data_IF_676247561704
#
_entry.id   IF_676247561704
#
_cell.length_a   1.000
_cell.length_b   1.000
_cell.length_c   1.000
_cell.angle_alpha   90.00
_cell.angle_beta   90.00
_cell.angle_gamma   90.00
#
_symmetry.space_group_name_H-M   'P 1'
#
loop_
_entity.id
_entity.type
_entity.pdbx_description
1 polymer ?
#
# COMPACT_ATOMS: atom_id res chain seq x y z
N UNK A 1 -5.19 1.96 -82.17
CA UNK A 1 -4.11 1.72 -81.91
C UNK A 1 -4.43 2.03 -80.08
N UNK A 2 -3.75 0.69 -79.87
CA UNK A 2 -3.17 0.07 -78.91
C UNK A 2 -3.08 0.81 -77.58
N UNK A 3 -2.85 0.28 -75.96
CA UNK A 3 -2.25 -1.17 -75.54
C UNK A 3 -2.75 -1.00 -73.93
N UNK A 4 -2.86 -2.46 -73.77
CA UNK A 4 -3.16 -3.01 -72.49
C UNK A 4 -2.02 -2.21 -71.31
N UNK A 5 -2.70 -2.51 -69.57
CA UNK A 5 -1.73 -3.16 -68.68
C UNK A 5 -2.32 -2.49 -67.51
N UNK A 6 -2.86 -3.58 -66.37
CA UNK A 6 -2.12 -4.83 -65.95
C UNK A 6 -2.56 -4.26 -64.36
N UNK A 7 -3.60 -5.23 -63.97
CA UNK A 7 -3.74 -4.85 -62.03
C UNK A 7 -2.75 -5.60 -61.68
N UNK A 8 -2.25 -5.11 -60.31
CA UNK A 8 -1.20 -5.68 -59.52
C UNK A 8 -2.04 -5.06 -57.95
N UNK A 9 -2.40 -6.36 -57.32
CA UNK A 9 -2.86 -6.59 -55.90
C UNK A 9 -1.68 -7.19 -55.46
N UNK A 10 -1.42 -6.62 -54.43
CA UNK A 10 -0.60 -6.91 -52.90
C UNK A 10 -0.78 -7.33 -52.26
N UNK A 11 -1.32 -8.94 -51.83
CA UNK A 11 -1.99 -9.29 -50.76
C UNK A 11 -0.81 -9.27 -49.39
N UNK A 12 -0.78 -8.43 -48.38
CA UNK A 12 0.05 -8.64 -47.31
C UNK A 12 -0.84 -9.42 -46.18
N UNK A 13 -0.06 -10.57 -45.46
CA UNK A 13 -0.37 -11.30 -44.34
C UNK A 13 -0.89 -10.58 -42.81
N UNK A 14 -2.14 -10.68 -42.69
CA UNK A 14 -2.43 -10.06 -41.63
C UNK A 14 -1.87 -11.35 -40.38
N UNK A 15 -0.75 -10.91 -39.40
CA UNK A 15 -0.35 -11.28 -38.28
C UNK A 15 -1.53 -11.07 -37.05
N UNK A 16 -2.10 -11.99 -36.89
CA UNK A 16 -2.80 -12.15 -35.68
C UNK A 16 -2.07 -12.46 -34.46
N UNK A 17 -1.82 -11.32 -33.83
CA UNK A 17 -1.38 -10.84 -32.63
C UNK A 17 -2.53 -11.98 -31.56
N UNK A 18 -2.17 -12.82 -30.63
CA UNK A 18 -3.01 -13.27 -29.82
C UNK A 18 -2.60 -12.60 -28.66
N UNK A 19 -4.13 -11.71 -27.80
CA UNK A 19 -3.91 -11.49 -27.16
C UNK A 19 -3.86 -12.48 -25.78
N UNK A 20 -2.80 -12.33 -24.33
CA UNK A 20 -3.10 -12.94 -23.55
C UNK A 20 -4.52 -12.29 -22.86
N UNK A 21 -5.48 -13.91 -22.79
CA UNK A 21 -6.67 -13.43 -21.97
C UNK A 21 -6.44 -13.03 -20.62
N UNK A 22 -6.25 -12.24 -20.05
CA UNK A 22 -6.68 -12.17 -18.30
C UNK A 22 -7.62 -12.39 -18.04
N UNK A 23 -7.52 -14.29 -17.29
CA UNK A 23 -8.87 -14.71 -16.89
C UNK A 23 -8.98 -14.21 -15.30
N UNK A 24 -10.98 -13.82 -15.21
CA UNK A 24 -10.67 -13.44 -13.62
C UNK A 24 -10.30 -14.45 -12.95
N UNK A 25 -10.25 -14.09 -11.74
CA UNK A 25 -9.88 -15.57 -10.49
C UNK A 25 -11.51 -15.59 -10.01
N UNK A 26 -11.58 -17.03 -9.68
CA UNK A 26 -12.45 -17.43 -9.44
C UNK A 26 -12.93 -16.77 -8.07
N UNK A 27 -14.47 -16.97 -7.81
CA UNK A 27 -14.72 -15.67 -6.58
C UNK A 27 -14.60 -16.25 -5.35
N UNK A 28 -14.74 -17.91 -5.29
CA UNK A 28 -14.29 -18.80 -4.07
C UNK A 28 -12.39 -18.70 -4.07
N UNK A 29 -11.62 -18.35 -4.87
CA UNK A 29 -10.78 -18.63 -4.77
C UNK A 29 -9.70 -17.08 -4.31
N UNK A 30 -10.58 -15.94 -4.94
CA UNK A 30 -11.06 -14.44 -3.91
C UNK A 30 -10.80 -14.47 -2.23
N UNK A 31 -11.74 -15.22 -1.84
CA UNK A 31 -12.69 -15.52 -1.04
C UNK A 31 -11.68 -15.86 0.09
N UNK A 32 -11.01 -17.11 -0.33
CA UNK A 32 -9.86 -17.46 0.45
C UNK A 32 -8.43 -16.85 0.64
N UNK A 33 -8.07 -15.86 -0.38
CA UNK A 33 -7.08 -15.24 -0.57
C UNK A 33 -6.90 -14.15 0.55
N UNK A 34 -8.41 -13.11 0.37
CA UNK A 34 -8.80 -12.62 0.90
C UNK A 34 -8.89 -12.79 2.78
N UNK A 35 -9.21 -13.89 2.92
CA UNK A 35 -9.25 -14.59 4.25
C UNK A 35 -7.85 -14.46 4.82
N UNK A 36 -6.95 -15.44 3.96
CA UNK A 36 -5.81 -15.52 4.16
C UNK A 36 -5.14 -14.56 4.71
N UNK A 37 -5.25 -13.12 3.88
CA UNK A 37 -4.54 -11.97 4.27
C UNK A 37 -5.11 -11.08 5.85
N UNK A 38 -6.47 -11.21 5.85
CA UNK A 38 -6.79 -10.43 6.65
C UNK A 38 -6.72 -11.88 7.92
N UNK A 39 -6.29 -12.97 8.33
CA UNK A 39 -5.71 -13.77 9.19
C UNK A 39 -4.26 -13.11 9.39
N UNK A 40 -3.45 -12.65 8.39
CA UNK A 40 -2.26 -12.54 8.45
C UNK A 40 -2.10 -10.56 9.05
N UNK A 41 -3.12 -9.79 8.67
CA UNK A 41 -3.02 -8.68 9.22
C UNK A 41 -3.40 -8.81 10.83
N UNK A 42 -4.33 -9.42 11.31
CA UNK A 42 -5.04 -9.83 12.63
C UNK A 42 -3.31 -10.41 12.95
N UNK A 43 -3.20 -11.40 13.08
CA UNK A 43 -1.39 -12.13 13.60
C UNK A 43 -0.24 -11.17 14.13
N UNK A 44 -0.58 -9.79 13.26
CA UNK A 44 0.59 -9.11 13.80
C UNK A 44 -0.08 -7.95 14.43
N UNK A 45 0.75 -8.65 15.65
CA UNK A 45 0.46 -7.74 17.52
C UNK A 45 1.38 -6.80 17.11
N UNK A 46 2.81 -6.34 16.92
CA UNK A 46 3.53 -5.60 16.50
C UNK A 46 4.79 -6.25 15.90
N UNK A 47 5.35 -4.94 15.06
CA UNK A 47 6.27 -5.10 13.75
C UNK A 47 7.02 -3.98 14.14
N UNK A 48 8.52 -4.14 13.77
CA UNK A 48 9.24 -3.39 13.45
C UNK A 48 9.88 -3.39 12.10
N UNK A 49 10.35 -2.57 11.08
CA UNK A 49 10.75 -3.22 9.95
C UNK A 49 11.66 -1.49 9.38
N UNK A 50 12.51 -1.81 8.34
CA UNK A 50 12.68 -0.62 7.76
C UNK A 50 12.28 -0.60 6.53
N UNK A 51 11.86 0.68 6.09
CA UNK A 51 11.34 1.04 4.79
C UNK A 51 11.66 2.05 3.71
N UNK A 52 11.62 1.75 2.45
CA UNK A 52 12.12 2.79 1.24
C UNK A 52 10.47 3.03 1.06
N UNK A 53 10.46 4.96 0.72
CA UNK A 53 9.64 5.25 -0.17
C UNK A 53 10.03 5.66 -1.27
N UNK A 54 8.94 5.50 -2.39
CA UNK A 54 9.75 6.02 -3.51
C UNK A 54 8.01 6.71 -3.78
N UNK A 55 8.17 8.26 -4.66
CA UNK A 55 7.43 8.59 -5.20
C UNK A 55 7.07 8.61 -6.37
N UNK A 56 6.34 9.44 -7.40
CA UNK A 56 5.91 9.21 -8.61
C UNK A 56 7.04 9.68 -9.64
N UNK A 57 7.97 10.64 -9.08
CA UNK A 57 9.17 11.51 -9.69
C UNK A 57 10.37 10.07 -9.65
N UNK A 58 9.97 9.03 -8.40
CA UNK A 58 11.45 7.57 -8.43
C UNK A 58 11.95 8.49 -7.54
N UNK A 59 11.71 9.35 -6.92
CA UNK A 59 12.60 10.35 -5.82
C UNK A 59 12.56 9.03 -4.31
N UNK A 60 13.48 8.20 -3.73
CA UNK A 60 13.23 7.73 -2.54
C UNK A 60 14.09 8.49 -1.30
N UNK A 61 13.32 8.00 -0.34
CA UNK A 61 13.42 8.22 1.27
C UNK A 61 13.48 7.12 1.96
N UNK A 62 14.38 7.02 2.44
CA UNK A 62 14.63 5.62 3.61
C UNK A 62 13.93 6.29 5.35
N UNK A 63 13.49 5.07 6.14
CA UNK A 63 13.26 5.18 7.09
C UNK A 63 12.68 3.89 8.26
N UNK A 64 12.25 3.84 9.39
CA UNK A 64 11.74 2.85 9.86
C UNK A 64 10.20 3.25 10.59
N UNK A 65 9.97 1.78 10.37
CA UNK A 65 7.96 1.74 10.77
C UNK A 65 8.01 0.66 11.74
N UNK A 66 7.07 1.53 12.66
CA UNK A 66 6.75 0.80 13.65
C UNK A 66 5.72 0.34 13.32
N UNK A 67 4.97 -0.67 14.27
CA UNK A 67 3.22 -1.05 14.32
C UNK A 67 2.81 -1.71 15.55
N UNK A 68 1.96 -1.43 16.73
CA UNK A 68 1.43 -2.33 17.67
C UNK A 68 -0.06 -1.77 16.89
N UNK A 69 -0.94 -3.39 17.25
CA UNK A 69 -2.23 -3.12 17.70
C UNK A 69 -3.20 -2.98 18.50
N UNK A 70 -3.93 -2.30 18.31
CA UNK A 70 -4.83 -1.80 17.86
C UNK A 70 -4.57 -0.26 17.00
N UNK A 71 -4.50 -0.05 15.52
CA UNK A 71 -4.16 0.97 15.43
C UNK A 71 -2.82 1.97 15.17
N UNK A 72 -1.95 1.72 15.81
CA UNK A 72 -0.63 2.37 15.86
C UNK A 72 0.54 2.32 15.50
N UNK A 73 0.86 2.76 14.22
CA UNK A 73 1.87 2.96 13.89
C UNK A 73 2.51 4.25 13.11
N UNK A 74 3.86 4.42 13.22
CA UNK A 74 5.07 4.73 12.90
C UNK A 74 6.03 4.76 11.61
N UNK A 75 5.99 6.10 10.76
CA UNK A 75 6.84 6.08 9.90
C UNK A 75 7.97 6.81 10.63
N UNK A 76 9.29 6.80 10.78
CA UNK A 76 10.06 7.90 10.66
C UNK A 76 10.87 8.07 9.80
N UNK A 77 11.00 8.88 8.67
CA UNK A 77 12.01 9.50 7.88
C UNK A 77 13.45 9.37 8.23
N UNK A 78 14.39 9.32 7.49
CA UNK A 78 15.85 10.06 7.94
C UNK A 78 15.85 11.19 8.08
N UNK A 79 16.59 11.17 8.52
CA UNK A 79 17.13 12.92 8.48
C UNK A 79 17.34 14.32 8.17
N UNK A 80 17.55 13.24 6.84
CA UNK A 80 17.73 14.37 5.39
C UNK A 80 16.34 15.10 5.12
N UNK A 81 15.36 14.57 5.47
CA UNK A 81 13.74 14.37 5.15
C UNK A 81 13.30 15.34 6.23
N UNK A 82 13.37 14.53 7.66
CA UNK A 82 13.12 14.82 9.07
C UNK A 82 11.49 15.13 9.07
N UNK A 83 11.12 13.65 8.68
CA UNK A 83 9.22 13.77 8.80
C UNK A 83 9.11 12.76 9.47
N UNK A 84 7.91 12.26 9.98
CA UNK A 84 6.94 11.91 10.61
C UNK A 84 5.63 11.69 10.17
N UNK A 85 5.40 10.24 10.29
CA UNK A 85 3.77 10.03 10.02
C UNK A 85 3.55 8.62 11.16
N UNK A 86 2.76 9.47 12.12
CA UNK A 86 2.15 8.82 13.35
C UNK A 86 1.06 8.36 13.49
N UNK A 87 0.51 7.52 13.72
CA UNK A 87 -0.93 7.12 14.47
C UNK A 87 -1.14 6.66 15.68
N UNK A 88 -1.98 7.50 16.71
CA UNK A 88 -2.44 7.32 17.96
C UNK A 88 -3.33 5.78 18.12
N UNK A 89 -3.51 5.25 16.53
CA UNK A 89 -4.89 4.41 17.00
C UNK A 89 -6.35 5.27 16.84
N UNK A 90 -6.66 6.49 16.67
CA UNK A 90 -7.43 7.17 16.12
C UNK A 90 -7.25 7.95 15.07
N UNK A 91 -6.43 8.59 15.02
CA UNK A 91 -6.31 9.52 13.70
C UNK A 91 -4.44 9.22 13.20
N UNK A 92 -4.25 9.43 12.09
CA UNK A 92 -3.17 9.90 11.48
C UNK A 92 -2.73 10.53 11.41
N UNK A 93 -1.54 11.41 11.91
CA UNK A 93 -0.59 12.61 12.17
C UNK A 93 0.45 12.42 10.97
N UNK A 94 0.55 13.59 10.63
CA UNK A 94 1.67 14.10 9.40
C UNK A 94 2.41 15.03 9.90
N UNK A 95 3.82 15.18 10.24
CA UNK A 95 4.92 15.79 10.83
C UNK A 95 5.78 16.53 9.82
N UNK A 96 6.16 17.18 9.41
CA UNK A 96 7.34 17.88 8.89
C UNK A 96 7.68 19.53 9.62
N UNK A 97 8.96 18.93 9.82
CA UNK A 97 9.21 19.45 11.01
C UNK A 97 10.07 20.78 10.45
N UNK A 98 10.57 20.52 9.02
CA UNK A 98 11.53 21.45 8.75
C UNK A 98 10.71 22.84 8.31
N UNK A 99 9.28 22.56 7.92
CA UNK A 99 8.40 23.66 7.43
C UNK A 99 7.11 23.74 8.83
N UNK A 100 7.47 23.12 10.06
CA UNK A 100 6.73 23.11 10.93
C UNK A 100 5.14 22.79 10.58
N UNK A 101 5.19 21.45 9.60
CA UNK A 101 3.63 21.47 9.39
C UNK A 101 3.03 20.39 9.92
N UNK A 102 1.85 20.49 10.49
CA UNK A 102 0.73 19.53 11.42
C UNK A 102 -0.16 19.29 10.66
N UNK A 103 -0.38 17.97 9.54
CA UNK A 103 -1.56 17.55 9.49
C UNK A 103 -2.11 16.43 10.17
N UNK A 104 -3.60 16.20 10.69
CA UNK A 104 -3.91 15.28 11.51
C UNK A 104 -5.58 14.34 10.72
N UNK A 105 -5.58 13.55 10.56
CA UNK A 105 -6.62 13.37 9.66
C UNK A 105 -7.09 11.84 10.96
N UNK A 106 -8.49 11.55 10.95
CA UNK A 106 -9.18 9.94 11.17
C UNK A 106 -8.41 9.27 11.04
N UNK A 107 -7.96 7.33 11.12
CA UNK A 107 -7.35 6.94 11.14
C UNK A 107 -8.18 5.98 9.19
N UNK A 108 -9.48 6.39 10.01
CA UNK A 108 -10.93 5.83 8.59
C UNK A 108 -10.33 6.43 7.52
N UNK A 109 -9.89 7.88 7.49
CA UNK A 109 -10.13 8.58 6.40
C UNK A 109 -8.39 9.17 5.02
N UNK A 110 -7.99 7.73 5.38
CA UNK A 110 -6.84 7.05 4.38
C UNK A 110 -6.79 5.80 3.93
N UNK A 111 -5.81 5.49 2.66
CA UNK A 111 -5.83 4.24 2.17
C UNK A 111 -4.96 3.07 3.21
N UNK A 112 -4.65 3.79 3.80
CA UNK A 112 -3.90 2.92 5.10
C UNK A 112 -4.99 2.37 6.23
N UNK A 113 -5.99 2.84 6.45
CA UNK A 113 -6.91 1.62 6.92
C UNK A 113 -7.01 0.67 6.70
N UNK A 114 -7.03 0.26 5.92
CA UNK A 114 -6.83 -1.40 5.32
C UNK A 114 -6.26 -2.37 5.74
N UNK A 115 -4.98 -1.63 6.50
CA UNK A 115 -3.61 -2.28 7.25
C UNK A 115 -3.90 -2.18 8.69
N UNK A 116 -4.36 -1.20 9.20
CA UNK A 116 -4.72 -0.70 10.51
C UNK A 116 -5.90 -1.22 11.29
N UNK A 117 -6.94 -1.45 10.58
CA UNK A 117 -8.43 -1.78 10.78
C UNK A 117 -8.22 -3.37 10.38
N UNK A 118 -7.91 -4.40 10.84
CA UNK A 118 -8.17 -5.65 10.42
C UNK A 118 -9.32 -6.43 10.62
N UNK A 119 -9.86 -5.90 11.38
CA UNK A 119 -11.89 -6.27 11.72
C UNK A 119 -12.61 -5.88 10.77
N UNK A 120 -12.22 -4.92 9.93
CA UNK A 120 -13.21 -4.52 8.60
C UNK A 120 -13.43 -5.95 7.37
N UNK A 121 -13.78 -6.41 7.26
CA UNK A 121 -13.93 -7.33 5.88
C UNK A 121 -13.86 -7.03 5.04
N UNK A 122 -12.60 -7.55 4.38
CA UNK A 122 -11.62 -6.93 3.13
C UNK A 122 -12.24 -7.56 1.66
N UNK A 123 -13.34 -8.68 1.85
CA UNK A 123 -14.00 -9.25 0.85
C UNK A 123 -15.18 -7.76 0.25
N UNK A 124 -15.54 -6.97 0.89
CA UNK A 124 -16.58 -5.60 0.82
C UNK A 124 -15.70 -4.38 0.43
N UNK A 125 -14.18 -4.16 0.23
CA UNK A 125 -13.59 -3.41 -0.68
C UNK A 125 -12.21 -3.51 -1.20
N UNK A 126 -12.11 -5.01 -1.20
CA UNK A 126 -10.58 -5.70 -1.35
C UNK A 126 -10.62 -6.66 -2.93
N UNK A 127 -10.05 -6.69 -3.62
CA UNK A 127 -10.17 -7.52 -4.85
C UNK A 127 -8.48 -8.36 -4.77
N UNK A 128 -8.35 -9.44 -5.36
CA UNK A 128 -7.43 -9.88 -5.31
C UNK A 128 -6.65 -9.56 -7.28
N UNK A 129 -5.15 -9.57 -6.81
CA UNK A 129 -4.97 -8.99 -8.80
C UNK A 129 -4.01 -10.55 -8.71
N UNK A 130 -4.15 -10.59 -10.22
CA UNK A 130 -3.57 -12.31 -10.57
C UNK A 130 -2.20 -11.27 -10.81
N UNK A 131 -0.90 -11.99 -9.99
CA UNK A 131 0.47 -12.05 -10.21
C UNK A 131 1.30 -12.50 -11.18
N UNK A 132 0.66 -14.08 -11.63
CA UNK A 132 1.22 -14.63 -12.49
C UNK A 132 2.37 -15.28 -11.64
N UNK A 133 2.20 -15.08 -10.55
CA UNK A 133 3.25 -16.14 -9.91
C UNK A 133 2.74 -16.42 -8.45
N UNK A 134 2.83 -17.78 -8.23
CA UNK A 134 2.12 -18.51 -7.14
C UNK A 134 2.83 -18.14 -5.51
N UNK A 135 4.06 -18.13 -5.45
CA UNK A 135 4.87 -17.20 -4.40
C UNK A 135 4.08 -15.57 -4.03
N UNK A 136 3.89 -14.84 -4.84
CA UNK A 136 3.28 -13.70 -4.44
C UNK A 136 1.69 -13.71 -4.31
N UNK A 137 1.19 -12.86 -3.02
CA UNK A 137 -0.20 -12.32 -2.64
C UNK A 137 -0.35 -10.62 -3.21
N UNK A 138 -1.31 -10.59 -4.02
CA UNK A 138 -1.49 -9.09 -4.19
C UNK A 138 -2.76 -8.72 -4.16
N UNK A 139 -3.30 -7.92 -3.27
CA UNK A 139 -4.25 -7.36 -3.14
C UNK A 139 -4.61 -5.70 -3.66
N UNK A 140 -5.79 -5.13 -3.74
CA UNK A 140 -6.30 -3.76 -4.59
C UNK A 140 -7.22 -3.25 -3.52
N UNK A 141 -7.17 -2.58 -2.99
CA UNK A 141 -8.18 -2.35 -1.82
C UNK A 141 -8.59 -0.74 -2.30
N UNK A 142 -10.21 -0.66 -2.08
CA UNK A 142 -10.67 0.85 -2.39
C UNK A 142 -11.83 1.42 -1.71
N UNK A 143 -12.31 2.35 -0.73
CA UNK A 143 -13.36 2.08 -0.62
C UNK A 143 -14.26 3.14 -1.44
N UNK A 144 -15.28 1.87 -1.22
CA UNK A 144 -16.73 2.42 -1.97
C UNK A 144 -17.14 3.66 -1.97
N UNK A 145 -17.57 4.06 -0.30
CA UNK A 145 -18.04 4.98 0.57
C UNK A 145 -17.38 6.02 0.37
N UNK A 146 -16.21 5.77 0.13
CA UNK A 146 -15.33 7.09 0.27
C UNK A 146 -13.97 6.85 -0.85
N UNK A 147 -14.38 6.61 -1.85
CA UNK A 147 -13.47 6.95 -2.97
C UNK A 147 -12.41 8.02 -3.47
N UNK A 148 -12.64 9.17 -2.82
CA UNK A 148 -11.96 10.34 -1.88
C UNK A 148 -10.77 9.59 -1.19
N UNK A 149 -10.55 8.80 -0.78
CA UNK A 149 -9.58 8.21 0.47
C UNK A 149 -8.22 7.29 -0.63
N UNK A 150 -8.80 7.54 -2.20
CA UNK A 150 -7.83 7.17 -3.30
C UNK A 150 -7.89 4.84 -2.80
N UNK A 151 -6.71 4.58 -3.39
CA UNK A 151 -6.52 3.09 -3.54
C UNK A 151 -5.09 2.99 -2.94
N UNK A 152 -5.06 1.73 -2.30
CA UNK A 152 -3.81 0.52 -1.61
C UNK A 152 -3.75 -0.70 -2.41
N UNK A 153 -3.04 -0.63 -3.18
CA UNK A 153 -2.51 -1.97 -3.34
C UNK A 153 -0.98 -2.64 -2.78
N UNK A 154 -1.59 -3.67 -2.02
CA UNK A 154 -0.46 -4.62 -0.84
C UNK A 154 0.04 -5.47 -1.40
N UNK A 155 1.01 -6.07 -1.32
CA UNK A 155 1.67 -6.92 -1.86
C UNK A 155 2.21 -7.87 -0.35
N UNK A 156 2.22 -8.99 -1.11
CA UNK A 156 3.14 -10.47 0.35
C UNK A 156 3.52 -11.55 -0.10
N UNK A 157 4.98 -12.19 0.26
CA UNK A 157 5.10 -13.13 -0.28
C UNK A 157 4.52 -14.12 0.58
N UNK A 158 4.57 -15.58 0.18
CA UNK A 158 4.12 -16.38 0.68
C UNK A 158 4.81 -17.05 1.73
N UNK A 159 4.96 -16.85 3.07
CA UNK A 159 6.28 -17.52 4.39
C UNK A 159 5.60 -18.38 4.97
N UNK A 160 5.73 -19.31 5.49
CA UNK A 160 5.01 -20.16 6.54
C UNK A 160 5.60 -19.91 7.60
N UNK A 161 7.13 -19.25 8.03
CA UNK A 161 7.17 -18.92 9.32
C UNK A 161 7.23 -17.48 9.59
N UNK A 162 6.14 -16.36 8.65
CA UNK A 162 5.57 -15.32 9.05
C UNK A 162 4.33 -15.69 9.53
N UNK A 163 3.71 -14.71 10.16
CA UNK A 163 2.29 -14.51 11.21
C UNK A 163 1.45 -14.75 10.07
N UNK A 164 0.54 -15.78 10.07
CA UNK A 164 -0.54 -16.32 9.25
C UNK A 164 -0.19 -16.65 7.71
N UNK A 165 1.08 -16.74 7.38
CA UNK A 165 1.54 -17.40 6.35
C UNK A 165 1.98 -16.66 5.25
N UNK A 166 2.22 -15.57 5.02
CA UNK A 166 2.24 -14.15 4.30
C UNK A 166 3.42 -13.34 5.06
N UNK A 167 4.28 -12.78 4.70
CA UNK A 167 5.53 -11.96 4.72
C UNK A 167 4.89 -10.22 4.17
N UNK A 168 4.49 -9.16 4.84
CA UNK A 168 4.34 -7.99 3.93
C UNK A 168 5.33 -7.44 3.11
N UNK A 169 5.49 -7.18 1.76
CA UNK A 169 6.62 -6.67 1.28
C UNK A 169 6.03 -5.08 1.05
N UNK A 170 5.13 -4.40 1.15
CA UNK A 170 4.87 -3.39 0.99
C UNK A 170 3.69 -3.07 0.25
N UNK A 171 3.81 -1.61 0.03
CA UNK A 171 2.39 -1.10 -0.95
C UNK A 171 2.71 0.27 -1.79
N UNK A 172 1.35 0.23 -2.51
CA UNK A 172 1.25 1.55 -3.20
C UNK A 172 0.07 1.77 -2.84
N UNK A 173 0.43 3.71 -2.63
CA UNK A 173 -1.10 4.25 -2.57
C UNK A 173 -0.90 5.05 -3.73
N UNK A 174 -2.22 5.07 -4.21
CA UNK A 174 -2.70 6.45 -4.91
C UNK A 174 -3.63 7.37 -4.24
N UNK A 175 -3.71 8.01 -3.97
CA UNK A 175 -4.43 9.46 -3.33
C UNK A 175 -5.38 9.82 -4.68
N UNK A 176 -6.49 10.84 -3.62
CA UNK A 176 -7.49 11.74 -4.33
C UNK A 176 -6.94 12.58 -5.43
N UNK A 177 -5.75 12.97 -5.05
CA UNK A 177 -4.80 13.95 -6.14
C UNK A 177 -4.11 13.36 -6.95
N UNK A 178 -4.04 11.95 -6.94
CA UNK A 178 -3.21 11.24 -8.39
C UNK A 178 -1.46 10.87 -8.03
N UNK A 179 -1.45 11.30 -6.25
CA UNK A 179 -0.02 11.04 -5.87
C UNK A 179 -0.12 9.76 -5.82
N UNK A 180 1.15 9.39 -6.42
CA UNK A 180 1.71 7.63 -6.07
C UNK A 180 3.05 7.80 -5.11
N UNK A 181 2.50 6.62 -4.16
CA UNK A 181 3.35 6.59 -3.29
C UNK A 181 3.57 5.19 -2.96
N UNK A 182 4.78 4.53 -3.06
CA UNK A 182 5.12 3.42 -3.03
C UNK A 182 6.31 2.87 -2.05
N UNK A 183 5.70 2.18 -1.01
CA UNK A 183 6.52 1.79 0.06
C UNK A 183 6.66 0.41 -0.17
N UNK A 184 8.23 0.12 0.24
CA UNK A 184 8.89 -1.57 0.50
C UNK A 184 9.08 -2.00 1.74
N UNK A 185 9.18 -2.85 2.33
CA UNK A 185 9.53 -2.97 3.89
C UNK A 185 10.96 -4.00 3.63
N UNK A 186 12.21 -4.00 4.62
CA UNK A 186 13.22 -5.21 4.87
C UNK A 186 13.02 -5.40 6.26
N UNK A 187 13.96 -6.49 6.46
CA UNK A 187 14.15 -6.20 8.01
C UNK A 187 13.04 -6.54 8.87
N UNK A 188 11.82 -7.14 8.79
CA UNK A 188 10.66 -7.40 9.40
C UNK A 188 10.64 -8.04 10.79
N UNK A 189 10.51 -7.76 11.90
CA UNK A 189 10.78 -8.05 13.32
C UNK A 189 9.46 -7.95 13.70
N UNK A 190 8.96 -9.15 14.43
CA UNK A 190 7.15 -9.07 14.95
C UNK A 190 7.62 -9.44 16.23
N UNK A 191 6.54 -9.39 16.65
CA UNK A 191 6.23 -9.46 18.51
C UNK A 191 7.41 -9.28 19.58
N UNK A 192 7.73 -8.30 19.31
CA UNK A 192 8.94 -7.21 20.21
C UNK A 192 7.74 -6.68 20.52
N UNK A 193 8.62 -6.24 22.21
CA UNK A 193 7.94 -5.03 23.23
C UNK A 193 8.12 -3.76 22.41
N UNK A 194 7.26 -2.84 22.01
CA UNK A 194 7.22 -1.48 21.51
C UNK A 194 6.28 -0.87 22.57
N UNK A 195 7.23 0.19 23.53
CA UNK A 195 6.31 1.17 24.12
C UNK A 195 5.88 1.82 23.74
N UNK A 196 4.33 2.62 24.62
CA UNK A 196 3.51 3.51 23.63
C UNK A 196 4.01 4.86 23.46
N UNK A 197 5.34 5.61 24.00
CA UNK A 197 5.89 6.45 23.66
C UNK A 197 6.45 6.49 22.76
N UNK A 198 6.60 5.29 21.99
CA UNK A 198 7.26 5.03 20.49
C UNK A 198 5.86 6.31 19.11
N UNK A 199 4.85 5.66 19.73
CA UNK A 199 3.60 6.56 18.89
C UNK A 199 3.24 7.88 19.28
N UNK A 200 4.23 8.75 19.98
CA UNK A 200 4.00 10.02 20.26
C UNK A 200 4.78 11.19 18.84
N UNK A 201 4.81 11.75 18.64
CA UNK A 201 5.72 13.32 18.21
C UNK A 201 5.44 14.70 18.56
N UNK A 202 6.84 15.44 18.38
CA UNK A 202 6.92 16.19 18.78
C UNK A 202 6.18 17.50 18.17
N UNK A 203 5.46 18.03 18.38
CA UNK A 203 4.51 19.08 18.00
C UNK A 203 5.76 20.10 17.76
N UNK A 204 6.07 21.21 15.91
CA UNK A 204 7.12 21.81 15.78
C UNK A 204 6.26 23.06 15.74
N UNK A 205 5.11 23.18 16.12
CA UNK A 205 4.16 24.65 16.18
C UNK A 205 4.56 25.53 17.47
N UNK A 206 4.14 27.05 17.21
CA UNK A 206 4.86 27.63 18.61
C UNK A 206 3.90 27.38 19.00
N UNK A 207 4.27 26.92 20.26
CA UNK A 207 3.19 27.02 21.64
C UNK A 207 2.33 28.64 21.78
N UNK A 208 1.37 28.43 21.51
CA UNK A 208 0.10 29.75 21.73
C UNK A 208 -0.05 30.06 22.98
N UNK A 209 0.80 30.70 23.54
CA UNK A 209 1.13 30.81 25.09
C UNK A 209 -0.10 32.06 25.31
N UNK A 210 -1.62 31.48 25.10
CA UNK A 210 -2.76 32.31 25.33
C UNK A 210 -2.59 32.42 27.06
N UNK A 211 -2.41 33.74 27.03
CA UNK A 211 -2.59 34.62 28.39
C UNK A 211 -3.76 34.76 28.79
#
# INVERSE_FOLDING_TARGET
MHRFTALALLTAPIALATGAVIAPIPAAAQQDVLGQVQRHLRSVNTMQADFIETNRAGQSVRGEMFLKRPGRIRFSYEDSVNMVVVSDGRALTFVDYDVRQVQRWPIGDSPLAVLLNPDRDLSTFATVLDTGRNSEVRIRARDPEHPEYGTITITFLRSPSSPGGLMLQGWTVLDSQNNLTTINLANQRFGMAIPNSTFRYRDPRPRNRRR
#
